data_IF_032634562329
#
_entry.id   IF_032634562329
#
_cell.length_a   1.000
_cell.length_b   1.000
_cell.length_c   1.000
_cell.angle_alpha   90.00
_cell.angle_beta   90.00
_cell.angle_gamma   90.00
#
_symmetry.space_group_name_H-M   'P 1'
#
loop_
_entity.id
_entity.type
_entity.pdbx_description
1 polymer ?
#
# COMPACT_ATOMS: atom_id res chain seq x y z
N UNK A 1 -1.75 -3.34 18.60
CA UNK A 1 -2.57 -1.98 18.47
C UNK A 1 -4.02 -1.89 18.47
N UNK A 2 -4.76 -0.86 18.83
CA UNK A 2 -6.05 -0.99 19.33
C UNK A 2 -7.15 -0.85 17.75
N UNK A 3 -8.20 -0.63 17.95
CA UNK A 3 -9.27 -0.94 16.72
C UNK A 3 -9.46 1.16 17.38
N UNK A 4 -9.15 1.62 16.29
CA UNK A 4 -9.62 2.71 15.94
C UNK A 4 -11.37 3.11 16.26
N UNK A 5 -11.93 4.48 16.91
CA UNK A 5 -12.89 4.72 16.31
C UNK A 5 -13.17 5.50 15.19
N UNK A 6 -14.68 5.06 14.23
CA UNK A 6 -14.64 5.38 13.29
C UNK A 6 -15.83 6.43 12.90
N UNK A 7 -15.58 7.48 12.86
CA UNK A 7 -16.75 8.76 12.26
C UNK A 7 -17.24 9.04 10.83
N UNK A 8 -18.71 9.04 10.33
CA UNK A 8 -18.81 9.10 8.56
C UNK A 8 -19.36 11.01 8.92
N UNK A 9 -18.99 11.05 7.72
CA UNK A 9 -19.54 12.84 7.15
C UNK A 9 -19.70 12.85 6.49
N UNK A 10 -20.52 13.79 5.77
CA UNK A 10 -20.84 14.01 4.34
C UNK A 10 -19.98 14.32 3.05
N UNK A 11 -19.59 13.89 1.94
CA UNK A 11 -18.80 14.47 1.20
C UNK A 11 -18.16 16.21 1.14
N UNK A 12 -16.99 16.12 1.19
CA UNK A 12 -16.20 17.39 0.92
C UNK A 12 -16.72 18.36 -0.30
N UNK A 13 -16.96 19.33 -0.43
CA UNK A 13 -16.45 20.25 -1.72
C UNK A 13 -15.70 19.58 -2.52
N UNK A 14 -15.74 19.27 -3.72
CA UNK A 14 -14.49 18.59 -4.41
C UNK A 14 -13.82 17.21 -4.82
N UNK A 15 -14.51 16.53 -3.28
CA UNK A 15 -13.79 15.15 -3.79
C UNK A 15 -14.36 14.77 -4.64
N UNK A 16 -13.67 13.93 -5.38
CA UNK A 16 -14.38 12.37 -6.59
C UNK A 16 -14.36 11.10 -5.44
N UNK A 17 -16.17 11.19 -5.69
CA UNK A 17 -16.82 10.56 -5.02
C UNK A 17 -15.81 8.80 -5.30
N UNK A 18 -15.53 9.00 -6.27
CA UNK A 18 -14.83 7.45 -7.50
C UNK A 18 -13.67 7.45 -8.27
N UNK A 19 -12.71 7.38 -8.49
CA UNK A 19 -11.75 7.23 -9.12
C UNK A 19 -10.80 5.51 -9.08
N UNK A 20 -10.82 5.25 -10.34
CA UNK A 20 -10.05 3.80 -10.75
C UNK A 20 -9.40 4.14 -11.89
N UNK A 21 -7.97 3.36 -11.90
CA UNK A 21 -7.32 3.57 -12.88
C UNK A 21 -7.45 2.20 -13.80
N UNK A 22 -7.63 2.58 -15.12
CA UNK A 22 -7.81 1.35 -15.91
C UNK A 22 -5.86 1.58 -16.29
N UNK A 23 -5.84 0.18 -15.60
CA UNK A 23 -3.64 -0.08 -15.92
C UNK A 23 -3.62 -0.38 -17.01
N UNK A 24 -4.72 -1.15 -18.29
CA UNK A 24 -4.29 -1.90 -19.09
C UNK A 24 -3.78 -1.75 -20.68
N UNK A 25 -3.59 -0.43 -20.40
CA UNK A 25 -2.15 0.41 -21.34
C UNK A 25 -0.78 0.25 -21.02
N UNK A 26 -0.91 0.28 -20.00
CA UNK A 26 0.51 0.18 -19.62
C UNK A 26 0.95 -1.34 -18.97
N UNK A 27 -0.22 -2.37 -18.68
CA UNK A 27 0.47 -3.59 -19.03
C UNK A 27 0.63 -4.16 -20.01
N UNK A 28 0.02 -3.77 -21.01
CA UNK A 28 0.56 -3.97 -22.51
C UNK A 28 1.66 -3.42 -22.68
N UNK A 29 2.35 -2.45 -22.42
CA UNK A 29 3.22 -1.69 -22.86
C UNK A 29 4.35 -2.81 -22.41
N UNK A 30 4.25 -2.91 -21.07
CA UNK A 30 5.61 -3.29 -20.14
C UNK A 30 5.43 -4.21 -19.61
N UNK A 31 4.30 -5.22 -19.75
CA UNK A 31 4.16 -6.99 -19.07
C UNK A 31 3.49 -6.51 -17.65
N UNK A 32 3.73 -5.33 -17.09
CA UNK A 32 3.53 -5.33 -15.81
C UNK A 32 2.34 -5.73 -15.26
N UNK A 33 1.87 -5.99 -14.16
CA UNK A 33 0.73 -6.69 -13.03
C UNK A 33 0.59 -6.30 -12.14
N UNK A 34 -0.64 -6.06 -11.07
CA UNK A 34 -0.36 -5.59 -9.75
C UNK A 34 -0.18 -7.16 -8.68
N UNK A 35 1.25 -6.66 -8.11
CA UNK A 35 1.65 -8.17 -7.53
C UNK A 35 1.13 -7.67 -5.97
N UNK A 36 0.49 -6.28 -5.63
CA UNK A 36 0.71 -6.22 -4.00
C UNK A 36 -0.86 -5.68 -3.91
N UNK A 37 -2.30 -7.03 -3.29
CA UNK A 37 -3.37 -6.18 -2.96
C UNK A 37 -3.26 -5.40 -2.03
N UNK A 38 -4.56 -4.04 -1.41
CA UNK A 38 -5.08 -3.63 -0.34
C UNK A 38 -4.69 -3.89 0.59
N UNK A 39 -4.59 -5.19 1.38
CA UNK A 39 -4.33 -5.67 2.52
C UNK A 39 -2.97 -5.88 2.82
N UNK A 40 -2.56 -6.35 1.79
CA UNK A 40 -0.77 -6.32 2.30
C UNK A 40 -0.09 -5.14 2.01
N UNK A 41 -0.86 -4.25 1.18
CA UNK A 41 0.01 -2.81 1.00
C UNK A 41 0.13 -1.87 2.19
N UNK A 42 -1.27 -2.42 2.96
CA UNK A 42 -1.86 -1.77 4.03
C UNK A 42 -0.54 -2.20 5.03
N UNK A 43 -0.40 -3.28 5.62
CA UNK A 43 0.19 -3.97 5.66
C UNK A 43 1.68 -4.11 6.19
N UNK A 44 2.47 -3.75 4.86
CA UNK A 44 3.87 -3.59 4.55
C UNK A 44 4.41 -2.02 4.96
N UNK A 45 2.86 -0.83 4.97
CA UNK A 45 3.11 0.47 5.45
C UNK A 45 2.96 0.09 6.79
N UNK A 46 2.28 -0.34 7.83
CA UNK A 46 2.56 -0.49 8.80
C UNK A 46 3.42 -0.75 9.60
N UNK A 47 4.19 -2.17 9.23
CA UNK A 47 5.44 -2.51 9.03
C UNK A 47 6.49 -1.75 9.59
N UNK A 48 6.78 -0.60 7.93
CA UNK A 48 7.71 0.37 7.85
C UNK A 48 7.83 1.16 8.68
N UNK A 49 6.42 2.11 8.93
CA UNK A 49 6.04 2.94 9.95
C UNK A 49 6.45 2.10 11.85
N UNK A 50 6.48 1.11 12.11
CA UNK A 50 6.76 0.42 13.23
C UNK A 50 8.33 0.58 13.00
N UNK A 51 9.07 0.18 11.78
CA UNK A 51 10.22 0.01 11.97
C UNK A 51 10.95 1.17 12.29
N UNK A 52 10.54 2.37 11.11
CA UNK A 52 11.11 3.71 11.17
C UNK A 52 10.71 4.48 12.16
N UNK A 53 9.88 4.31 12.93
CA UNK A 53 9.75 4.85 14.44
C UNK A 53 10.55 3.78 15.50
N UNK A 54 11.36 2.73 15.40
CA UNK A 54 11.86 2.57 16.19
C UNK A 54 10.54 0.94 17.78
N UNK A 55 9.94 1.25 17.05
CA UNK A 55 8.81 0.22 17.85
C UNK A 55 8.41 -1.14 16.91
N UNK A 56 9.68 -1.26 16.44
CA UNK A 56 9.44 -3.47 16.10
C UNK A 56 10.18 -3.89 17.13
N UNK A 57 8.76 -4.58 17.51
CA UNK A 57 9.66 -5.78 18.20
C UNK A 57 10.02 -6.61 17.51
N UNK A 58 11.41 -7.25 18.09
CA UNK A 58 12.16 -8.08 17.95
C UNK A 58 13.22 -8.43 16.72
N UNK A 59 14.07 -8.57 16.26
CA UNK A 59 15.34 -9.17 15.23
C UNK A 59 14.78 -8.65 13.92
N UNK A 60 15.63 -7.44 13.23
CA UNK A 60 16.00 -7.36 11.75
C UNK A 60 15.42 -8.74 11.21
N UNK A 61 14.60 -9.18 10.04
CA UNK A 61 14.95 -9.27 8.90
C UNK A 61 14.37 -8.34 8.08
N UNK A 62 15.47 -7.40 7.53
CA UNK A 62 15.36 -6.16 6.65
C UNK A 62 13.94 -6.55 5.83
N UNK A 63 12.76 -6.12 4.95
CA UNK A 63 12.19 -6.26 3.95
C UNK A 63 12.65 -6.50 2.68
N UNK A 64 12.67 -7.77 2.26
CA UNK A 64 13.33 -8.18 0.98
C UNK A 64 12.94 -7.12 0.01
N UNK A 65 13.78 -6.32 -0.49
CA UNK A 65 13.39 -5.85 -1.87
C UNK A 65 13.52 -6.20 -2.96
N UNK A 66 12.31 -7.24 -3.36
CA UNK A 66 11.96 -7.86 -4.10
C UNK A 66 12.35 -6.93 -5.24
N UNK A 67 13.78 -7.12 -6.01
CA UNK A 67 14.04 -6.05 -6.98
C UNK A 67 13.25 -6.61 -8.21
N UNK A 68 12.49 -6.07 -9.17
CA UNK A 68 11.64 -5.71 -10.41
C UNK A 68 12.91 -6.12 -11.39
N UNK A 69 13.35 -7.40 -11.57
CA UNK A 69 13.90 -7.97 -12.28
C UNK A 69 13.46 -6.91 -13.71
N UNK A 70 14.62 -7.06 -14.50
CA UNK A 70 14.83 -6.11 -15.92
C UNK A 70 15.08 -7.54 -16.40
N UNK A 71 14.27 -7.85 -17.44
CA UNK A 71 14.29 -7.97 -18.61
C UNK A 71 13.18 -8.86 -19.47
#
# INVERSE_FOLDING_TARGET
>A
GRRPEVFYEDWRTGDQRYYVSDFSKFAAAVGWTPRVNVKQGVSNLYNWLLEFRGLAEGSLEAPVMVEAHAS
#
